data_IF_732988091108
#
_entry.id   IF_732988091108
#
_cell.length_a   1.000
_cell.length_b   1.000
_cell.length_c   1.000
_cell.angle_alpha   90.00
_cell.angle_beta   90.00
_cell.angle_gamma   90.00
#
_symmetry.space_group_name_H-M   'P 1'
#
loop_
_entity.id
_entity.type
_entity.pdbx_description
1 polymer ?
#
# COMPACT_ATOMS: atom_id res chain seq x y z
N UNK A 1 -1.91 -20.32 -10.89
CA UNK A 1 -1.02 -19.83 -9.41
C UNK A 1 -0.41 -18.79 -10.19
N UNK A 2 -0.38 -17.61 -9.70
CA UNK A 2 1.08 -16.80 -9.56
C UNK A 2 1.32 -16.60 -7.92
N UNK A 3 1.77 -17.29 -7.49
CA UNK A 3 2.65 -17.59 -6.35
C UNK A 3 3.16 -15.64 -6.11
N UNK A 4 3.11 -14.68 -6.69
CA UNK A 4 3.41 -13.34 -6.32
C UNK A 4 3.63 -13.40 -4.36
N UNK A 5 4.66 -12.71 -4.23
CA UNK A 5 4.73 -12.60 -2.19
C UNK A 5 4.01 -11.35 -1.85
N UNK A 6 3.87 -10.93 -0.54
CA UNK A 6 3.02 -10.66 0.13
C UNK A 6 3.36 -9.12 -0.18
N UNK A 7 4.48 -9.20 0.36
CA UNK A 7 5.24 -8.19 0.23
C UNK A 7 6.76 -8.07 -0.38
N UNK A 8 7.14 -7.07 -1.03
CA UNK A 8 8.52 -7.27 -1.73
C UNK A 8 9.32 -5.66 -1.28
N UNK A 9 10.84 -6.44 -1.17
CA UNK A 9 12.10 -4.98 -0.91
C UNK A 9 12.74 -5.02 -2.31
N UNK A 10 13.08 -4.27 -2.83
CA UNK A 10 13.82 -3.80 -3.96
C UNK A 10 15.41 -3.57 -3.25
N UNK A 11 16.30 -4.25 -2.93
CA UNK A 11 17.82 -2.93 -2.56
C UNK A 11 18.53 -3.39 -3.27
N UNK A 12 19.94 -2.59 -4.00
CA UNK A 12 20.46 -2.69 -4.16
C UNK A 12 22.00 -3.14 -3.09
N UNK A 13 22.72 -3.65 -3.53
CA UNK A 13 23.79 -4.71 -2.91
C UNK A 13 24.27 -6.12 -3.02
N UNK A 14 25.46 -6.69 -2.00
CA UNK A 14 25.42 -7.90 -2.57
C UNK A 14 24.25 -9.35 -1.62
N UNK A 15 23.47 -10.11 -2.09
CA UNK A 15 22.56 -10.75 -1.74
C UNK A 15 22.93 -11.48 -0.54
N UNK A 16 24.15 -11.69 -0.43
CA UNK A 16 24.45 -12.41 1.03
C UNK A 16 24.81 -11.35 2.51
N UNK A 17 24.85 -9.52 1.62
CA UNK A 17 24.86 -8.69 2.45
C UNK A 17 23.30 -8.42 3.09
N UNK A 18 22.35 -8.10 1.56
CA UNK A 18 20.90 -7.90 2.15
C UNK A 18 20.44 -9.37 2.97
N UNK A 19 20.56 -10.58 2.62
CA UNK A 19 20.17 -11.78 3.48
C UNK A 19 20.75 -11.31 5.14
N UNK A 20 21.95 -11.46 5.42
CA UNK A 20 22.27 -10.88 6.76
C UNK A 20 21.64 -10.00 7.43
N UNK A 21 21.49 -8.86 6.54
CA UNK A 21 20.83 -7.33 7.25
C UNK A 21 19.44 -7.31 7.25
N UNK A 22 18.47 -7.84 6.44
CA UNK A 22 17.42 -8.11 6.17
C UNK A 22 16.83 -9.06 7.89
N UNK A 23 17.27 -9.93 8.04
CA UNK A 23 17.75 -11.35 9.37
C UNK A 23 18.20 -9.93 10.71
N UNK A 24 19.01 -9.47 10.69
CA UNK A 24 19.27 -8.39 12.22
C UNK A 24 18.08 -7.36 11.80
N UNK A 25 17.02 -7.03 10.67
CA UNK A 25 16.36 -6.21 11.32
C UNK A 25 15.04 -6.64 11.52
N UNK A 26 14.21 -8.09 11.08
CA UNK A 26 13.30 -8.29 11.40
C UNK A 26 13.41 -9.22 12.36
N UNK A 27 14.59 -10.13 12.86
CA UNK A 27 14.72 -11.04 13.61
C UNK A 27 16.55 -10.36 14.47
N UNK A 28 15.73 -9.15 15.78
CA UNK A 28 17.28 -8.57 16.57
C UNK A 28 17.18 -9.97 17.35
N UNK A 29 16.77 -10.94 17.85
CA UNK A 29 16.65 -11.37 18.75
C UNK A 29 16.78 -13.39 18.22
N UNK A 30 17.00 -13.44 16.92
CA UNK A 30 17.00 -14.96 16.71
C UNK A 30 18.54 -15.31 16.73
N UNK A 31 18.14 -16.57 17.36
CA UNK A 31 19.56 -17.85 17.77
C UNK A 31 18.98 -18.88 16.88
N UNK A 32 20.43 -18.88 16.24
CA UNK A 32 20.36 -20.10 14.93
C UNK A 32 19.54 -21.65 15.43
N UNK A 33 19.39 -21.65 16.93
CA UNK A 33 19.50 -22.68 17.68
C UNK A 33 17.89 -23.79 17.56
N UNK A 34 16.78 -22.67 16.89
CA UNK A 34 15.34 -23.16 16.67
C UNK A 34 15.19 -23.95 15.43
N UNK A 35 15.98 -23.69 14.67
CA UNK A 35 15.86 -24.40 12.73
C UNK A 35 14.03 -23.84 12.10
N UNK A 36 13.99 -22.57 12.29
CA UNK A 36 12.85 -22.13 11.77
C UNK A 36 13.15 -21.43 10.81
N UNK A 37 12.32 -21.37 9.38
CA UNK A 37 12.75 -20.90 8.44
C UNK A 37 12.72 -19.38 8.78
N UNK A 38 13.07 -18.78 7.37
CA UNK A 38 13.41 -17.37 7.44
C UNK A 38 11.68 -16.76 6.83
N UNK A 39 11.20 -15.75 7.67
CA UNK A 39 10.29 -15.10 7.09
C UNK A 39 9.99 -14.26 5.56
N UNK A 40 11.90 -14.55 5.09
CA UNK A 40 12.04 -14.14 4.06
C UNK A 40 12.21 -14.98 2.95
N UNK A 41 12.90 -14.66 1.73
CA UNK A 41 13.63 -15.15 0.65
C UNK A 41 14.56 -14.31 -0.11
N UNK A 42 15.92 -13.95 -0.54
CA UNK A 42 16.92 -13.34 -0.76
C UNK A 42 16.58 -13.64 -2.32
N UNK A 43 15.78 -13.07 -3.30
CA UNK A 43 15.71 -13.33 -4.82
C UNK A 43 16.97 -12.71 -5.41
N UNK A 44 18.07 -13.47 -6.34
CA UNK A 44 18.94 -12.60 -6.73
C UNK A 44 18.66 -11.89 -7.94
N UNK A 45 18.40 -10.80 -8.33
CA UNK A 45 18.51 -9.91 -9.81
C UNK A 45 19.69 -10.38 -10.33
N UNK A 46 19.56 -9.67 -11.99
CA UNK A 46 20.43 -9.86 -12.83
C UNK A 46 21.41 -8.41 -13.33
N UNK A 47 20.82 -7.60 -12.32
CA UNK A 47 21.64 -6.43 -12.05
C UNK A 47 22.07 -6.19 -10.70
N UNK A 48 22.44 -4.72 -10.35
CA UNK A 48 22.49 -4.25 -9.19
C UNK A 48 20.94 -4.32 -7.90
N UNK A 49 20.54 -4.20 -7.86
CA UNK A 49 19.06 -4.66 -7.21
C UNK A 49 19.16 -6.38 -7.11
N UNK A 50 18.97 -6.48 -6.01
CA UNK A 50 17.96 -7.96 -5.69
C UNK A 50 16.83 -7.53 -4.90
N UNK A 51 15.72 -8.57 -4.94
CA UNK A 51 14.91 -8.27 -4.29
C UNK A 51 14.65 -9.40 -3.06
N UNK A 52 14.26 -8.82 -1.72
CA UNK A 52 13.50 -9.85 -0.47
C UNK A 52 12.16 -9.68 -0.20
N UNK A 53 12.01 -11.08 -0.69
CA UNK A 53 10.76 -11.53 -0.58
C UNK A 53 9.46 -12.32 0.98
N UNK A 54 8.92 -11.37 1.32
CA UNK A 54 8.15 -12.28 2.37
C UNK A 54 7.15 -13.21 1.89
N UNK A 55 7.60 -14.71 2.76
CA UNK A 55 7.63 -15.96 2.74
C UNK A 55 5.86 -16.02 3.63
N UNK A 56 5.39 -15.23 4.80
CA UNK A 56 4.41 -15.15 5.73
C UNK A 56 3.58 -14.05 5.93
N UNK A 57 2.37 -14.57 5.63
CA UNK A 57 1.22 -13.71 5.77
C UNK A 57 0.99 -12.57 7.14
N UNK A 58 2.09 -12.86 7.80
CA UNK A 58 1.89 -12.46 9.65
C UNK A 58 3.03 -11.47 9.35
N UNK A 59 3.74 -11.56 8.27
CA UNK A 59 4.80 -10.07 8.34
C UNK A 59 4.54 -9.24 7.17
N UNK A 60 3.23 -8.92 7.35
CA UNK A 60 2.69 -7.83 6.45
C UNK A 60 3.22 -6.63 7.31
N UNK A 61 4.00 -5.53 6.94
CA UNK A 61 4.48 -4.34 7.14
C UNK A 61 6.29 -4.67 7.64
N UNK A 62 6.51 -5.50 7.53
CA UNK A 62 8.29 -5.64 7.37
C UNK A 62 8.87 -5.04 6.25
N UNK A 63 7.98 -5.03 5.54
CA UNK A 63 8.96 -4.38 3.91
C UNK A 63 9.51 -2.52 4.51
N UNK A 64 8.44 -1.70 5.13
CA UNK A 64 8.56 -0.55 5.33
C UNK A 64 9.88 -0.38 6.21
N UNK A 65 10.14 -1.62 7.08
CA UNK A 65 11.13 -1.04 8.40
C UNK A 65 12.41 -2.00 7.59
N UNK A 66 12.04 -2.82 6.61
CA UNK A 66 13.35 -2.95 5.94
C UNK A 66 13.87 -2.11 4.86
N UNK A 67 12.95 -1.35 4.25
CA UNK A 67 13.66 -0.43 2.91
C UNK A 67 14.06 0.60 3.94
N UNK A 68 13.66 0.85 4.66
CA UNK A 68 13.93 2.01 5.80
C UNK A 68 15.24 2.33 6.14
N UNK A 69 15.96 1.25 6.97
CA UNK A 69 16.87 0.71 7.03
C UNK A 69 18.09 0.38 6.41
N UNK A 70 18.07 0.01 5.35
CA UNK A 70 18.31 -0.48 3.88
C UNK A 70 18.84 0.88 3.09
N UNK A 71 17.69 1.50 3.22
CA UNK A 71 17.83 2.96 2.70
C UNK A 71 19.29 4.03 3.48
N UNK A 72 19.40 3.74 4.22
CA UNK A 72 20.05 4.08 5.30
C UNK A 72 22.07 4.29 5.10
N UNK A 73 22.01 2.62 4.50
CA UNK A 73 23.22 2.48 4.17
C UNK A 73 23.88 2.50 2.60
N UNK A 74 23.00 3.15 1.67
CA UNK A 74 23.06 3.10 0.46
C UNK A 74 22.77 4.63 -0.36
N UNK A 75 23.27 5.14 -1.33
CA UNK A 75 23.10 6.29 -2.19
C UNK A 75 21.94 6.19 -2.77
N UNK A 76 21.77 4.96 -3.56
CA UNK A 76 20.60 4.42 -4.57
C UNK A 76 18.94 3.94 -3.35
N UNK A 77 18.39 4.48 -4.55
CA UNK A 77 17.15 4.55 -3.45
C UNK A 77 16.41 2.89 -3.68
N UNK A 78 15.97 2.43 -2.06
CA UNK A 78 15.21 0.65 -2.04
C UNK A 78 13.66 1.19 -1.77
N UNK A 79 13.26 0.51 -2.89
CA UNK A 79 12.11 0.39 -2.65
C UNK A 79 11.09 -1.35 -2.33
N UNK A 80 10.01 -0.30 -1.26
CA UNK A 80 8.97 -1.22 -0.66
C UNK A 80 8.06 -0.97 -1.61
N UNK A 81 7.78 -2.51 -1.76
CA UNK A 81 6.37 -2.99 -2.27
C UNK A 81 5.27 -3.19 -1.31
N UNK A 82 4.09 -2.89 -1.11
CA UNK A 82 3.42 -3.91 -0.27
C UNK A 82 2.18 -4.41 -1.13
N UNK A 83 1.56 -5.13 -1.44
CA UNK A 83 0.64 -6.43 -2.12
C UNK A 83 -0.67 -6.28 -0.85
N UNK A 84 -0.34 -6.28 0.54
CA UNK A 84 -1.79 -5.71 1.26
C UNK A 84 -2.55 -5.17 0.90
N UNK A 85 -2.77 -4.08 0.58
CA UNK A 85 -3.35 -3.24 0.15
C UNK A 85 -3.39 -3.15 -1.56
N UNK A 86 -4.64 -2.82 -1.81
CA UNK A 86 -5.39 -3.26 -3.45
C UNK A 86 -5.29 -1.46 -3.46
N UNK A 87 -4.75 -1.10 -4.14
CA UNK A 87 -3.39 -0.81 -5.62
C UNK A 87 -2.34 -1.15 -4.82
N UNK A 88 -1.66 -1.59 -5.53
CA UNK A 88 -0.19 -2.21 -4.72
C UNK A 88 0.64 -0.94 -4.26
N UNK A 89 0.93 -0.85 -3.51
CA UNK A 89 1.47 0.60 -3.48
C UNK A 89 3.25 0.15 -3.37
N UNK A 90 4.21 1.54 -4.07
CA UNK A 90 5.76 1.28 -4.21
C UNK A 90 5.92 2.61 -3.74
N UNK A 91 6.80 2.46 -2.80
CA UNK A 91 7.67 3.41 -2.04
C UNK A 91 8.66 3.61 -2.48
N UNK A 92 9.71 4.55 -2.63
CA UNK A 92 11.15 4.66 -2.54
C UNK A 92 11.56 5.07 -1.38
N UNK A 93 12.83 4.61 -0.82
CA UNK A 93 12.98 5.43 0.36
C UNK A 93 14.78 5.56 -0.13
N UNK A 94 15.13 6.45 0.42
CA UNK A 94 16.43 7.30 0.26
C UNK A 94 16.93 7.83 1.75
N UNK A 95 17.93 7.65 1.88
CA UNK A 95 18.25 7.70 3.44
C UNK A 95 17.56 8.00 4.92
N UNK A 96 16.37 6.87 4.55
CA UNK A 96 15.19 7.46 5.56
C UNK A 96 13.84 7.89 5.49
N UNK A 97 14.38 8.98 3.95
CA UNK A 97 13.05 9.36 3.40
C UNK A 97 12.07 8.58 2.72
N UNK A 98 11.09 9.00 3.13
CA UNK A 98 9.96 7.74 2.17
C UNK A 98 9.43 8.59 1.10
N UNK A 99 8.93 8.07 -0.50
CA UNK A 99 8.41 8.50 -1.37
C UNK A 99 7.58 7.56 -2.26
N UNK A 100 6.29 7.95 -1.89
CA UNK A 100 5.04 7.04 -2.95
C UNK A 100 5.20 7.48 -4.23
N UNK A 101 5.46 6.32 -5.33
CA UNK A 101 5.62 6.51 -6.68
C UNK A 101 4.35 6.03 -7.19
N UNK A 102 3.66 6.46 -8.25
CA UNK A 102 2.68 5.82 -8.92
C UNK A 102 3.44 4.69 -9.95
N UNK A 103 3.70 3.46 -10.12
CA UNK A 103 4.39 3.47 -10.45
C UNK A 103 3.74 1.42 -10.56
N UNK A 104 3.79 0.81 -12.05
CA UNK A 104 3.60 -0.52 -11.44
C UNK A 104 4.82 -1.10 -11.02
N UNK A 105 4.49 -1.98 -9.85
CA UNK A 105 5.43 -2.87 -8.96
C UNK A 105 6.24 -4.04 -9.94
N UNK A 106 5.49 -4.55 -10.84
CA UNK A 106 5.96 -5.89 -11.68
C UNK A 106 6.90 -4.77 -12.87
N UNK A 107 6.05 -3.47 -13.63
CA UNK A 107 7.13 -2.99 -14.46
C UNK A 107 8.15 -2.36 -13.62
N UNK A 108 8.34 -1.99 -12.28
CA UNK A 108 9.69 -0.98 -11.74
C UNK A 108 10.41 -2.83 -11.26
N UNK A 109 10.08 -3.78 -10.81
CA UNK A 109 11.10 -4.69 -10.48
C UNK A 109 11.77 -5.52 -11.62
N UNK A 110 11.60 -5.37 -12.96
CA UNK A 110 11.51 -5.73 -14.15
C UNK A 110 12.48 -4.75 -14.59
N UNK A 111 12.43 -3.58 -14.55
CA UNK A 111 13.23 -2.49 -14.72
C UNK A 111 14.49 -2.38 -13.91
N UNK A 112 14.28 -2.90 -12.37
CA UNK A 112 15.38 -3.25 -12.28
C UNK A 112 16.24 -4.23 -11.97
N UNK A 113 15.76 -5.24 -12.80
CA UNK A 113 16.51 -6.62 -13.29
C UNK A 113 16.15 -7.75 -12.13
N UNK A 114 15.18 -7.72 -11.69
CA UNK A 114 14.15 -8.32 -10.08
C UNK A 114 12.85 -9.01 -10.66
N UNK A 115 12.75 -10.03 -11.80
CA UNK A 115 11.58 -10.36 -11.84
C UNK A 115 11.25 -11.23 -10.56
N UNK A 116 9.91 -10.53 -9.91
CA UNK A 116 9.50 -11.29 -8.74
C UNK A 116 8.91 -12.40 -8.84
N UNK A 117 9.05 -13.50 -8.53
CA UNK A 117 8.66 -15.01 -9.02
C UNK A 117 6.66 -15.04 -8.86
N UNK A 118 6.53 -15.60 -9.77
CA UNK A 118 4.92 -15.66 -10.04
C UNK A 118 4.14 -15.23 -11.44
N UNK A 119 5.32 -14.37 -12.25
CA UNK A 119 5.39 -14.50 -13.11
C UNK A 119 4.48 -15.17 -14.35
N UNK A 120 3.19 -15.19 -14.92
CA UNK A 120 2.56 -15.74 -15.85
C UNK A 120 3.44 -14.84 -17.26
N UNK A 121 4.05 -15.07 -18.07
CA UNK A 121 4.37 -14.62 -19.21
C UNK A 121 3.61 -13.52 -19.72
N UNK A 122 3.40 -12.53 -19.50
CA UNK A 122 2.02 -11.23 -19.96
C UNK A 122 2.12 -11.28 -21.18
N UNK A 123 0.95 -12.02 -22.00
CA UNK A 123 0.60 -11.43 -22.97
C UNK A 123 0.10 -10.05 -22.39
N UNK A 124 0.79 -9.04 -23.72
CA UNK A 124 0.58 -7.78 -23.62
C UNK A 124 -0.79 -7.58 -23.35
N UNK A 125 -1.16 -7.07 -21.74
CA UNK A 125 -2.19 -6.43 -20.84
C UNK A 125 -2.28 -4.78 -21.37
N UNK A 126 -2.69 -4.67 -22.00
CA UNK A 126 -3.75 -2.91 -21.91
C UNK A 126 -2.86 -2.08 -20.93
N UNK A 127 -2.01 -1.30 -21.27
CA UNK A 127 -1.43 -0.14 -19.56
C UNK A 127 -2.62 -0.04 -18.82
N UNK A 128 -2.42 -0.98 -17.83
CA UNK A 128 -3.02 -0.25 -16.53
C UNK A 128 -3.89 1.10 -16.42
N UNK A 129 -5.40 0.82 -16.08
CA UNK A 129 -5.41 3.19 -16.16
C UNK A 129 -4.93 3.43 -14.82
N UNK A 130 -4.80 4.61 -14.32
CA UNK A 130 -4.01 4.78 -13.29
C UNK A 130 -5.33 4.58 -12.08
N UNK A 131 -5.21 4.00 -10.96
CA UNK A 131 -6.09 3.73 -9.81
C UNK A 131 -6.03 5.07 -9.02
N UNK A 132 -6.91 5.80 -8.94
CA UNK A 132 -6.70 6.59 -7.52
C UNK A 132 -7.37 6.22 -6.34
N UNK A 133 -7.19 6.92 -5.28
CA UNK A 133 -7.58 7.03 -4.22
C UNK A 133 -7.79 7.79 -3.21
N UNK A 134 -9.03 7.78 -2.29
CA UNK A 134 -9.35 8.67 -1.69
C UNK A 134 -10.74 8.07 -0.45
N UNK A 135 -11.07 8.53 1.07
CA UNK A 135 -11.05 8.24 2.42
C UNK A 135 -11.99 9.32 2.51
N UNK A 136 -13.64 8.36 3.22
CA UNK A 136 -14.37 9.42 3.89
C UNK A 136 -13.89 8.71 5.39
N UNK A 137 -13.81 9.84 6.22
CA UNK A 137 -13.54 8.88 8.25
C UNK A 137 -14.70 9.79 8.54
N UNK A 138 -15.78 8.60 8.77
CA UNK A 138 -16.39 9.14 9.54
C UNK A 138 -15.89 9.38 11.02
N UNK A 139 -16.82 10.64 12.23
CA UNK A 139 -16.10 10.51 13.38
C UNK A 139 -15.02 11.90 13.84
N UNK A 140 -14.63 12.10 12.57
CA UNK A 140 -13.12 12.77 12.22
C UNK A 140 -13.21 13.94 11.88
N UNK A 141 -12.55 15.07 12.32
CA UNK A 141 -12.76 16.64 11.89
C UNK A 141 -11.22 16.45 11.33
N UNK A 142 -11.04 17.36 10.48
CA UNK A 142 -9.82 17.66 9.63
C UNK A 142 -9.01 17.90 10.02
N UNK A 143 -8.95 19.16 11.59
CA UNK A 143 -8.42 19.54 12.48
C UNK A 143 -7.66 18.02 13.28
N UNK A 144 -8.36 17.30 13.57
CA UNK A 144 -7.95 16.14 13.96
C UNK A 144 -7.01 15.24 13.64
N UNK A 145 -7.59 15.53 12.66
CA UNK A 145 -6.51 14.36 11.39
C UNK A 145 -5.28 14.90 10.87
N UNK A 146 -5.38 16.25 10.58
CA UNK A 146 -3.90 17.13 10.62
C UNK A 146 -3.07 16.83 11.67
N UNK A 147 -3.33 16.79 12.69
CA UNK A 147 -2.85 17.02 13.89
C UNK A 147 -2.33 15.63 14.16
N UNK A 148 -2.76 14.29 14.19
CA UNK A 148 -2.42 13.01 14.03
C UNK A 148 -1.59 12.68 12.98
N UNK A 149 -1.88 12.80 11.49
CA UNK A 149 -0.53 13.32 10.57
C UNK A 149 0.66 13.50 10.74
N UNK A 150 0.60 14.72 11.26
CA UNK A 150 1.67 15.71 11.97
C UNK A 150 2.55 15.26 12.84
N UNK A 151 1.75 14.45 13.74
CA UNK A 151 2.28 13.36 14.89
C UNK A 151 3.01 12.31 14.57
N UNK A 152 3.15 11.74 13.59
CA UNK A 152 3.58 10.60 13.17
C UNK A 152 4.82 10.62 11.98
N UNK A 153 4.90 11.68 12.08
CA UNK A 153 5.98 12.41 10.94
C UNK A 153 5.66 11.85 9.65
N UNK A 154 3.97 11.80 8.93
CA UNK A 154 3.60 11.56 7.81
C UNK A 154 4.87 12.03 6.99
N UNK A 155 5.25 10.93 6.00
CA UNK A 155 6.38 10.64 4.88
C UNK A 155 5.52 12.01 4.18
N UNK A 156 4.97 12.75 3.83
CA UNK A 156 4.40 13.22 2.96
C UNK A 156 4.67 14.76 3.43
N UNK A 157 5.14 15.87 2.56
CA UNK A 157 4.88 16.60 3.07
C UNK A 157 3.56 17.46 2.71
N UNK A 158 3.94 18.90 3.73
CA UNK A 158 2.49 19.26 3.70
C UNK A 158 1.63 20.09 2.54
N UNK A 159 0.28 19.67 2.54
CA UNK A 159 -0.82 19.57 1.11
C UNK A 159 -0.41 18.64 0.52
N UNK A 160 0.22 17.65 0.57
CA UNK A 160 0.37 16.79 -0.49
C UNK A 160 -1.46 15.93 -0.17
N UNK A 161 -2.21 16.14 0.72
CA UNK A 161 -3.54 15.73 1.20
C UNK A 161 -4.66 16.95 1.12
N UNK A 162 -5.73 16.61 0.48
CA UNK A 162 -6.88 17.89 1.13
C UNK A 162 -7.88 16.86 1.82
N UNK A 163 -7.74 17.75 3.39
CA UNK A 163 -8.24 17.33 3.93
C UNK A 163 -9.45 18.18 4.57
N UNK A 164 -10.84 17.90 3.39
CA UNK A 164 -12.24 18.81 3.74
C UNK A 164 -13.29 18.06 5.12
N UNK A 165 -13.80 18.99 5.73
CA UNK A 165 -14.66 18.48 6.54
C UNK A 165 -15.87 18.08 5.59
N UNK A 166 -16.71 17.14 5.59
CA UNK A 166 -17.95 17.11 5.20
C UNK A 166 -19.12 16.64 5.75
N UNK A 167 -20.45 16.82 5.50
CA UNK A 167 -21.60 16.65 6.36
C UNK A 167 -21.48 15.03 6.87
N UNK A 168 -20.73 13.90 5.86
CA UNK A 168 -20.61 12.75 6.40
C UNK A 168 -19.62 12.35 7.26
N UNK A 169 -18.31 13.29 7.57
CA UNK A 169 -17.50 13.03 7.94
C UNK A 169 -16.12 13.65 7.45
N UNK A 170 -15.29 13.61 7.86
CA UNK A 170 -13.57 13.92 6.86
C UNK A 170 -13.72 13.18 5.40
N UNK A 171 -13.51 14.13 4.23
CA UNK A 171 -12.75 13.64 3.19
C UNK A 171 -11.01 13.75 3.03
N UNK A 172 -10.77 12.88 2.74
CA UNK A 172 -9.15 12.54 2.46
C UNK A 172 -8.82 12.28 1.31
N UNK A 173 -8.54 13.32 0.35
CA UNK A 173 -8.18 13.19 -1.03
C UNK A 173 -6.46 13.56 -1.35
N UNK A 174 -5.92 13.20 -2.07
CA UNK A 174 -4.75 13.76 -2.83
C UNK A 174 -4.79 14.22 -4.12
N UNK A 175 -3.77 15.01 -4.23
CA UNK A 175 -3.65 16.02 -5.66
C UNK A 175 -2.85 15.22 -6.78
N UNK A 176 -2.30 14.29 -6.28
CA UNK A 176 -1.76 13.06 -7.20
C UNK A 176 -2.47 12.16 -7.72
N UNK A 177 -3.54 11.33 -6.79
CA UNK A 177 -4.22 10.68 -7.54
C UNK A 177 -3.96 9.56 -6.54
N UNK A 178 -3.24 9.22 -5.04
CA UNK A 178 -3.05 8.63 -3.94
C UNK A 178 -3.28 9.37 -2.72
N UNK A 179 -3.70 9.05 -1.49
CA UNK A 179 -3.43 9.71 -0.28
C UNK A 179 -2.63 8.31 0.70
N UNK A 180 -2.01 7.57 -0.22
CA UNK A 180 -0.97 7.14 1.05
C UNK A 180 -1.09 6.11 2.35
N UNK A 181 -0.80 6.57 3.20
CA UNK A 181 -1.23 5.79 4.29
C UNK A 181 -2.59 6.10 5.43
N UNK A 182 -2.49 7.44 4.76
CA UNK A 182 -3.33 8.78 5.30
C UNK A 182 -4.80 7.91 6.37
N UNK A 183 -5.36 7.31 5.34
CA UNK A 183 -7.12 6.44 5.84
C UNK A 183 -6.38 5.40 6.66
N UNK A 184 -5.19 4.72 6.63
CA UNK A 184 -5.11 4.14 7.55
C UNK A 184 -4.32 4.44 8.61
N UNK A 185 -3.68 5.74 8.95
CA UNK A 185 -2.60 6.42 10.27
C UNK A 185 -4.19 6.95 10.65
N UNK A 186 -5.23 7.59 10.50
CA UNK A 186 -6.30 8.25 10.87
C UNK A 186 -7.28 7.07 11.60
N UNK A 187 -7.57 6.06 10.50
CA UNK A 187 -8.09 4.48 11.76
C UNK A 187 -7.33 4.06 12.76
N UNK A 188 -5.91 4.33 12.87
CA UNK A 188 -5.03 3.80 14.15
C UNK A 188 -5.07 4.81 14.97
N UNK A 189 -5.07 5.67 14.93
CA UNK A 189 -4.38 6.93 15.63
C UNK A 189 -5.87 7.49 16.66
N UNK A 190 -7.08 7.22 15.67
CA UNK A 190 -8.67 7.55 16.00
C UNK A 190 -9.80 6.40 15.93
N UNK A 191 -9.20 5.11 17.34
CA UNK A 191 -10.16 4.26 17.48
C UNK A 191 -11.48 3.83 17.30
N UNK A 192 -11.97 5.47 17.19
CA UNK A 192 -13.76 5.52 17.21
C UNK A 192 -14.26 5.92 15.67
N UNK A 193 -13.55 5.86 14.93
CA UNK A 193 -13.26 6.49 13.25
C UNK A 193 -13.66 5.48 12.49
N UNK A 194 -14.31 5.42 11.46
CA UNK A 194 -15.20 4.38 11.07
C UNK A 194 -14.38 5.10 9.38
N UNK A 195 -13.77 4.43 8.67
CA UNK A 195 -12.63 4.87 7.12
C UNK A 195 -13.29 4.22 6.31
N UNK A 196 -13.65 4.63 5.01
CA UNK A 196 -13.62 4.36 3.79
C UNK A 196 -13.10 4.65 2.99
N UNK A 197 -12.11 3.87 2.84
CA UNK A 197 -10.78 3.93 1.87
C UNK A 197 -11.27 3.53 0.57
N UNK A 198 -11.54 3.96 -0.72
CA UNK A 198 -12.36 3.80 -2.19
C UNK A 198 -10.91 4.19 -3.40
N UNK A 199 -10.44 3.17 -3.71
CA UNK A 199 -9.71 2.87 -4.69
C UNK A 199 -10.84 3.20 -5.97
N UNK A 200 -10.59 3.55 -7.44
CA UNK A 200 -11.26 3.73 -8.34
C UNK A 200 -10.23 4.01 -9.46
N UNK A 201 -10.49 3.26 -10.44
CA UNK A 201 -10.38 4.06 -11.92
C UNK A 201 -11.11 4.87 -12.49
N UNK A 202 -11.16 5.76 -13.72
CA UNK A 202 -11.41 6.89 -13.87
C UNK A 202 -13.04 6.47 -14.78
N UNK A 203 -12.72 5.63 -15.27
CA UNK A 203 -13.99 5.24 -15.94
C UNK A 203 -15.10 3.91 -14.67
N UNK A 204 -14.55 4.09 -13.35
CA UNK A 204 -15.69 3.10 -12.23
C UNK A 204 -15.39 1.53 -12.61
N UNK A 205 -14.83 1.20 -14.13
CA UNK A 205 -14.68 -0.17 -13.79
C UNK A 205 -13.71 -1.40 -13.15
N UNK A 206 -13.11 -0.67 -12.68
CA UNK A 206 -12.43 -0.79 -11.54
C UNK A 206 -12.47 -0.05 -10.29
N UNK A 207 -13.33 -0.64 -9.07
CA UNK A 207 -13.74 0.20 -7.78
C UNK A 207 -13.37 -0.63 -6.71
N UNK A 208 -13.04 -0.53 -5.74
CA UNK A 208 -13.01 -1.09 -4.55
C UNK A 208 -13.27 -0.30 -3.21
N UNK A 209 -13.61 -0.65 -2.40
CA UNK A 209 -13.70 -0.17 -0.75
C UNK A 209 -13.78 -1.00 0.19
N UNK A 210 -12.19 -0.23 0.73
CA UNK A 210 -11.60 -1.26 2.13
C UNK A 210 -12.28 -0.18 3.42
N UNK A 211 -13.34 -0.81 4.32
CA UNK A 211 -13.47 -0.17 5.47
C UNK A 211 -12.57 -0.70 6.87
N UNK A 212 -12.30 0.43 7.24
CA UNK A 212 -11.31 0.04 8.53
C UNK A 212 -11.72 0.68 9.69
N UNK A 213 -11.20 0.15 10.40
CA UNK A 213 -11.58 0.66 12.12
C UNK A 213 -10.09 0.04 13.32
N UNK A 214 -9.61 0.95 13.78
CA UNK A 214 -8.48 0.85 14.07
C UNK A 214 -7.23 0.68 14.24
N UNK A 215 -7.13 1.13 12.67
CA UNK A 215 -6.08 0.26 11.83
C UNK A 215 -6.22 -0.57 10.48
N UNK A 216 -7.19 -1.21 11.32
CA UNK A 216 -7.90 -3.05 10.69
C UNK A 216 -8.60 -2.79 9.27
N UNK A 217 -8.16 -3.44 8.55
CA UNK A 217 -9.63 -3.24 7.36
C UNK A 217 -10.44 -4.92 8.14
N UNK A 218 -11.54 -4.12 8.26
CA UNK A 218 -12.76 -5.58 8.47
C UNK A 218 -13.61 -5.73 7.31
N UNK A 219 -13.80 -5.02 6.09
CA UNK A 219 -14.62 -5.87 5.56
C UNK A 219 -14.11 -4.77 3.57
N UNK A 220 -14.76 -5.86 2.51
CA UNK A 220 -14.37 -5.34 1.60
C UNK A 220 -15.65 -5.09 0.22
N UNK A 221 -15.72 -3.98 -0.35
CA UNK A 221 -16.21 -4.28 -1.63
C UNK A 221 -15.61 -4.06 -2.82
N UNK A 222 -15.58 -4.93 -3.82
CA UNK A 222 -15.16 -4.61 -5.03
C UNK A 222 -15.77 -5.16 -6.12
N UNK A 223 -15.85 -3.94 -7.48
CA UNK A 223 -16.51 -4.24 -8.60
C UNK A 223 -15.72 -4.09 -9.96
N UNK A 224 -15.21 -4.79 -10.59
CA UNK A 224 -15.66 -6.51 -10.61
C UNK A 224 -14.98 -7.42 -8.99
N UNK A 225 -15.84 -8.43 -8.69
CA UNK A 225 -15.08 -9.24 -7.65
C UNK A 225 -13.46 -9.55 -7.72
N UNK A 226 -13.07 -9.18 -6.67
CA UNK A 226 -11.56 -9.79 -6.50
C UNK A 226 -11.72 -11.46 -6.48
N UNK A 227 -10.89 -12.06 -7.29
CA UNK A 227 -10.73 -13.47 -7.21
C UNK A 227 -9.99 -14.59 -5.56
N UNK A 228 -9.29 -13.55 -5.22
CA UNK A 228 -8.75 -13.92 -3.69
C UNK A 228 -8.90 -12.39 -2.56
N UNK A 229 -10.27 -12.39 -2.43
CA UNK A 229 -10.35 -11.60 -1.41
C UNK A 229 -9.85 -11.81 -0.05
N UNK A 230 -9.02 -10.66 0.72
CA UNK A 230 -8.12 -10.99 1.88
C UNK A 230 -8.98 -10.75 3.28
N UNK A 231 -9.88 -10.43 2.78
CA UNK A 231 -11.12 -9.27 3.63
C UNK A 231 -12.79 -10.12 3.66
N UNK A 232 -13.36 -10.21 4.14
CA UNK A 232 -14.61 -10.55 3.93
C UNK A 232 -15.21 -9.47 3.12
N UNK A 233 -15.95 -9.84 2.52
CA UNK A 233 -16.66 -9.10 0.79
C UNK A 233 -18.10 -9.14 1.70
N UNK A 234 -18.43 -7.88 0.87
CA UNK A 234 -20.03 -7.25 1.20
C UNK A 234 -20.25 -7.16 0.21
N UNK A 235 -21.76 -7.56 -0.15
CA UNK A 235 -22.58 -6.72 -0.97
C UNK A 235 -22.72 -5.75 -1.59
N UNK A 236 -22.33 -4.85 -0.56
CA UNK A 236 -23.13 -3.23 -0.47
C UNK A 236 -22.37 -2.33 1.01
N UNK A 237 -22.45 -1.06 0.36
CA UNK A 237 -21.67 0.01 1.47
C UNK A 237 -21.95 0.93 0.88
N UNK A 238 -22.77 1.16 3.18
CA UNK A 238 -24.02 2.20 3.17
C UNK A 238 -25.12 1.81 2.42
N UNK A 239 -25.77 0.26 2.24
CA UNK A 239 -26.81 0.19 1.50
C UNK A 239 -26.98 0.59 0.07
N UNK A 240 -26.01 0.76 -0.64
CA UNK A 240 -25.64 1.08 -2.03
C UNK A 240 -24.63 -0.13 -2.89
N UNK A 241 -24.99 -0.55 -4.20
CA UNK A 241 -24.48 -1.54 -4.50
C UNK A 241 -23.61 -1.23 -5.88
N UNK A 242 -23.59 -0.03 -6.39
CA UNK A 242 -23.27 0.65 -7.79
C UNK A 242 -21.91 1.57 -7.37
N UNK A 243 -21.12 1.44 -8.05
CA UNK A 243 -19.93 2.65 -7.91
C UNK A 243 -20.16 4.03 -7.37
N UNK A 244 -21.24 3.97 -8.80
CA UNK A 244 -21.58 5.59 -8.55
C UNK A 244 -22.67 6.14 -7.19
N UNK A 245 -22.98 5.31 -6.52
CA UNK A 245 -24.01 5.23 -5.41
C UNK A 245 -23.77 5.13 -4.58
N UNK A 246 -22.55 4.12 -3.77
CA UNK A 246 -21.66 4.14 -2.90
C UNK A 246 -20.56 5.24 -2.78
N UNK A 247 -20.36 6.10 -3.57
CA UNK A 247 -19.22 7.19 -3.97
C UNK A 247 -20.77 8.46 -3.30
N UNK A 248 -21.41 8.28 -3.71
CA UNK A 248 -22.46 9.46 -3.30
C UNK A 248 -22.81 9.31 -1.90
N UNK A 249 -23.37 7.89 -1.27
CA UNK A 249 -23.10 7.52 -0.06
C UNK A 249 -22.07 7.82 1.13
N UNK A 250 -20.94 8.10 0.39
CA UNK A 250 -19.92 8.33 0.75
C UNK A 250 -19.74 10.06 0.73
N UNK A 251 -20.14 10.80 -0.22
CA UNK A 251 -20.41 11.82 -0.28
C UNK A 251 -19.12 12.11 -0.94
N UNK A 252 -18.06 11.43 -1.76
CA UNK A 252 -17.18 11.67 -2.31
C UNK A 252 -16.99 12.02 -3.75
N UNK A 253 -17.01 12.79 -4.19
CA UNK A 253 -17.22 13.32 -5.59
C UNK A 253 -16.67 12.47 -7.14
N UNK A 254 -17.23 11.98 -7.44
CA UNK A 254 -16.17 11.07 -8.85
C UNK A 254 -15.37 11.61 -9.34
N UNK A 255 -15.73 13.01 -10.03
CA UNK A 255 -14.83 13.77 -10.73
C UNK A 255 -13.06 13.86 -10.01
N UNK A 256 -12.84 13.10 -8.72
CA UNK A 256 -11.78 12.45 -8.06
C UNK A 256 -10.74 11.67 -9.05
N UNK A 257 -11.65 10.61 -9.38
CA UNK A 257 -11.07 9.60 -10.32
C UNK A 257 -11.07 9.84 -11.67
N UNK A 258 -11.57 10.96 -12.40
CA UNK A 258 -11.33 11.05 -13.23
C UNK A 258 -9.90 11.41 -13.92
N UNK A 259 -9.59 11.01 -15.07
CA UNK A 259 -8.16 11.70 -15.81
C UNK A 259 -8.57 12.83 -16.31
N UNK A 260 -8.09 14.19 -15.84
CA UNK A 260 -7.93 15.21 -16.44
C UNK A 260 -7.28 15.06 -17.92
#
# INVERSE_FOLDING_TARGET
MSRWPLWAVLAPGEPARLESRAQAIVMPDWDEEDGEELPFEVIPGSGRYHAIVGTDPSDVGAEMQLAEELSLECDEPVYSIERANDPWSVMSWRNGALEVLEVDPESLAESLGCPLPGREKSSDSPAKKPLRKAALVEGVRAEEAHRVLEEVGDPFPPGHYLLEDTPRGLLIAGGTGDIGYADITVSERIPHATVYAVIASPDLDEFFVTVRRGGEGVEEFAQPPDEFPRLPVVSEIKGERSPERILAALGIPAEWFRNE
#
